data_IF_824783056654
#
_entry.id   IF_824783056654
#
_cell.length_a   1.000
_cell.length_b   1.000
_cell.length_c   1.000
_cell.angle_alpha   90.00
_cell.angle_beta   90.00
_cell.angle_gamma   90.00
#
_symmetry.space_group_name_H-M   'P 1'
#
loop_
_entity.id
_entity.type
_entity.pdbx_description
1 polymer ?
#
# COMPACT_ATOMS: atom_id res chain seq x y z
N UNK A 1 -20.07 -25.34 34.15
CA UNK A 1 -20.53 -23.92 33.80
C UNK A 1 -19.67 -24.12 32.36
N UNK A 2 -19.82 -24.37 31.42
CA UNK A 2 -19.91 -24.46 29.96
C UNK A 2 -19.20 -23.05 29.72
N UNK A 3 -18.22 -23.23 29.10
CA UNK A 3 -17.93 -22.15 28.08
C UNK A 3 -17.92 -22.59 26.53
N UNK A 4 -18.75 -21.43 25.90
CA UNK A 4 -18.69 -22.01 24.38
C UNK A 4 -17.39 -21.05 24.04
N UNK A 5 -16.96 -21.50 23.52
CA UNK A 5 -15.41 -21.10 22.23
C UNK A 5 -16.13 -20.93 21.17
N UNK A 6 -16.98 -19.80 20.41
CA UNK A 6 -17.42 -19.42 18.75
C UNK A 6 -16.02 -19.76 17.94
N UNK A 7 -16.01 -20.37 17.02
CA UNK A 7 -15.17 -20.57 16.31
C UNK A 7 -15.83 -19.34 15.04
N UNK A 8 -15.06 -18.58 15.02
CA UNK A 8 -14.75 -17.68 13.47
C UNK A 8 -13.65 -17.93 12.65
N UNK A 9 -13.55 -18.36 11.37
CA UNK A 9 -12.56 -18.66 10.78
C UNK A 9 -12.55 -17.14 9.64
N UNK A 10 -11.38 -16.90 10.36
CA UNK A 10 -10.91 -15.33 9.78
C UNK A 10 -10.31 -15.84 8.57
N UNK A 11 -10.38 -15.76 7.45
CA UNK A 11 -9.82 -16.09 6.39
C UNK A 11 -8.75 -15.04 5.73
N UNK A 12 -7.16 -14.93 6.11
CA UNK A 12 -6.49 -14.17 5.83
C UNK A 12 -5.08 -15.29 5.61
N UNK A 13 -4.82 -15.22 4.20
CA UNK A 13 -3.90 -16.69 3.82
C UNK A 13 -2.58 -16.69 4.40
N UNK A 14 -2.10 -15.64 5.93
CA UNK A 14 -0.71 -15.44 5.95
C UNK A 14 -1.21 -15.86 7.52
N UNK A 15 -2.19 -16.28 7.99
CA UNK A 15 -2.79 -16.95 9.56
C UNK A 15 -1.73 -18.20 9.68
N UNK A 16 -2.23 -19.48 8.33
CA UNK A 16 -1.86 -20.74 8.72
C UNK A 16 -0.30 -21.11 9.80
N UNK A 17 0.74 -20.21 9.85
CA UNK A 17 1.49 -20.45 10.81
C UNK A 17 1.57 -19.87 12.12
N UNK A 18 0.39 -19.14 12.52
CA UNK A 18 0.14 -18.32 13.53
C UNK A 18 0.20 -18.75 14.52
N UNK A 19 -1.00 -20.06 14.43
CA UNK A 19 -1.81 -20.67 15.37
C UNK A 19 -1.29 -21.38 15.92
N UNK A 20 -0.70 -21.90 15.80
CA UNK A 20 0.44 -23.49 16.49
C UNK A 20 0.91 -23.05 17.68
N UNK A 21 1.33 -22.01 18.54
CA UNK A 21 2.08 -20.91 19.27
C UNK A 21 0.96 -20.70 20.77
N UNK A 22 -0.63 -20.68 20.35
CA UNK A 22 -1.59 -19.92 21.25
C UNK A 22 -1.95 -20.50 21.26
N UNK A 23 -2.29 -21.95 21.64
CA UNK A 23 -2.95 -22.86 22.23
C UNK A 23 -2.35 -24.16 22.50
N UNK A 24 -2.27 -24.10 23.63
CA UNK A 24 -1.84 -26.12 23.93
C UNK A 24 -2.61 -26.94 22.67
N UNK A 25 -1.41 -27.71 22.43
CA UNK A 25 -2.51 -28.62 21.42
C UNK A 25 -3.10 -29.24 22.28
N UNK A 26 -4.85 -29.71 21.92
CA UNK A 26 -5.47 -30.46 22.37
C UNK A 26 -5.29 -32.14 22.36
N UNK A 27 -4.49 -32.19 22.06
CA UNK A 27 -4.22 -33.88 21.29
C UNK A 27 -2.65 -33.93 22.64
N UNK A 28 -1.85 -32.85 23.11
CA UNK A 28 -1.51 -33.01 23.77
C UNK A 28 -1.24 -33.56 25.15
N UNK A 29 -0.81 -34.80 25.79
CA UNK A 29 -0.82 -35.31 26.80
C UNK A 29 -0.70 -34.24 27.68
N UNK A 30 0.24 -33.37 27.55
CA UNK A 30 0.29 -32.78 29.04
C UNK A 30 -0.39 -31.46 29.03
N UNK A 31 -1.00 -30.92 29.96
CA UNK A 31 -2.15 -29.63 29.97
C UNK A 31 -1.99 -29.08 31.08
N UNK A 32 -0.50 -29.65 31.84
CA UNK A 32 -0.29 -28.77 32.80
C UNK A 32 -0.34 -26.95 32.62
N UNK A 33 -0.76 -26.56 34.29
CA UNK A 33 -1.39 -25.00 34.05
C UNK A 33 0.23 -24.97 33.50
N UNK A 34 1.73 -25.33 34.19
CA UNK A 34 3.25 -24.71 33.86
C UNK A 34 3.10 -24.15 32.29
N UNK A 35 2.61 -25.51 31.71
CA UNK A 35 2.72 -25.81 30.58
C UNK A 35 1.92 -24.44 29.60
N UNK A 36 0.86 -24.41 30.53
CA UNK A 36 -0.15 -23.38 29.69
C UNK A 36 0.86 -22.16 29.77
N UNK A 37 1.35 -21.64 31.09
CA UNK A 37 1.59 -20.59 31.56
C UNK A 37 3.23 -20.37 30.81
N UNK A 38 3.54 -21.41 30.16
CA UNK A 38 4.57 -21.25 29.23
C UNK A 38 4.13 -20.38 28.04
N UNK A 39 3.17 -21.10 27.29
CA UNK A 39 2.61 -20.91 25.56
C UNK A 39 2.19 -19.30 26.00
N UNK A 40 1.36 -18.94 27.30
CA UNK A 40 0.98 -17.92 27.60
C UNK A 40 2.27 -16.86 27.57
N UNK A 41 3.62 -16.77 28.16
CA UNK A 41 4.78 -16.33 28.15
C UNK A 41 4.83 -16.08 27.05
N UNK A 42 4.82 -17.16 25.75
CA UNK A 42 5.20 -17.04 24.57
C UNK A 42 4.95 -16.30 23.76
N UNK A 43 3.27 -16.29 23.79
CA UNK A 43 2.36 -15.31 23.65
C UNK A 43 2.38 -13.68 23.95
N UNK A 44 2.72 -13.91 25.12
CA UNK A 44 3.27 -12.09 25.39
C UNK A 44 3.89 -11.81 24.74
N UNK A 45 5.08 -12.89 24.39
CA UNK A 45 6.46 -11.84 24.12
C UNK A 45 6.00 -11.55 22.33
N UNK A 46 5.59 -12.31 21.82
CA UNK A 46 5.35 -12.25 20.51
C UNK A 46 4.43 -10.82 20.34
N UNK A 47 3.07 -10.50 21.03
CA UNK A 47 2.41 -9.99 20.77
C UNK A 47 3.01 -8.48 21.36
N UNK A 48 3.88 -8.18 22.74
CA UNK A 48 4.85 -7.28 22.81
C UNK A 48 5.62 -6.56 21.48
N UNK A 49 6.29 -8.08 20.81
CA UNK A 49 7.09 -7.34 20.11
C UNK A 49 6.44 -7.31 19.01
N UNK A 50 4.94 -7.76 18.56
CA UNK A 50 4.23 -7.23 17.36
C UNK A 50 4.15 -5.44 17.77
N UNK A 51 3.54 -5.32 18.85
CA UNK A 51 3.04 -4.03 19.80
C UNK A 51 3.99 -2.74 19.30
N UNK A 52 5.49 -3.45 20.34
CA UNK A 52 6.62 -2.43 19.82
C UNK A 52 7.15 -2.48 18.10
N UNK A 53 7.31 -3.17 17.82
CA UNK A 53 7.18 -2.97 15.92
C UNK A 53 5.93 -1.94 15.23
N UNK A 54 5.05 -2.35 15.86
CA UNK A 54 4.08 -1.48 15.41
C UNK A 54 4.34 0.78 15.72
N UNK A 55 4.28 0.18 16.79
CA UNK A 55 4.80 1.64 17.63
C UNK A 55 5.84 2.23 17.22
N UNK A 56 7.01 2.10 17.04
CA UNK A 56 8.28 1.89 15.98
C UNK A 56 7.97 2.22 14.58
N UNK A 57 7.42 1.70 13.74
CA UNK A 57 6.68 2.17 12.71
C UNK A 57 6.18 3.76 12.27
N UNK A 58 5.01 3.51 13.26
CA UNK A 58 4.28 4.71 13.73
C UNK A 58 5.13 5.89 13.82
N UNK A 59 6.14 5.97 14.72
CA UNK A 59 6.69 6.66 15.25
C UNK A 59 7.69 7.50 13.98
N UNK A 60 8.44 6.18 14.03
CA UNK A 60 9.81 6.66 13.05
C UNK A 60 9.25 6.66 11.08
N UNK A 61 8.04 5.99 10.72
CA UNK A 61 8.25 6.19 9.32
C UNK A 61 6.34 6.29 8.94
N UNK A 62 5.39 6.58 9.90
CA UNK A 62 4.00 7.29 9.75
C UNK A 62 3.80 8.26 9.79
N UNK A 63 4.54 8.43 10.72
CA UNK A 63 3.90 9.84 11.18
C UNK A 63 4.70 11.41 10.37
N UNK A 64 6.54 10.78 10.59
CA UNK A 64 7.10 11.84 9.57
C UNK A 64 6.44 11.43 8.08
N UNK A 65 5.72 11.05 7.43
CA UNK A 65 5.27 11.20 6.10
C UNK A 65 4.24 12.13 6.21
N UNK A 66 3.11 12.22 6.90
CA UNK A 66 2.45 13.40 6.79
C UNK A 66 2.95 14.46 6.29
N UNK A 67 4.09 15.55 6.51
CA UNK A 67 4.97 16.95 6.57
C UNK A 67 5.43 16.22 5.04
N UNK A 68 6.04 15.35 4.35
CA UNK A 68 6.34 15.14 3.08
C UNK A 68 5.13 15.04 2.07
N UNK A 69 4.02 14.17 2.56
CA UNK A 69 2.64 13.76 1.64
C UNK A 69 2.25 15.47 1.52
N UNK A 70 2.38 16.24 2.61
CA UNK A 70 1.34 17.71 2.61
C UNK A 70 2.17 18.69 1.91
N UNK A 71 3.86 18.02 1.88
CA UNK A 71 4.35 18.82 0.82
C UNK A 71 4.23 19.01 -0.63
N UNK A 72 4.58 17.64 -0.84
CA UNK A 72 3.97 17.28 -1.97
C UNK A 72 2.69 17.52 -2.75
N UNK A 73 1.99 17.16 -1.97
CA UNK A 73 0.41 18.04 -2.39
C UNK A 73 0.25 19.19 -2.63
N UNK A 74 1.02 19.94 -2.12
CA UNK A 74 0.73 22.13 -1.96
C UNK A 74 1.52 21.99 -3.44
N UNK A 75 2.89 21.21 -3.75
CA UNK A 75 3.64 21.84 -4.83
C UNK A 75 3.22 20.81 -5.95
N UNK A 76 2.63 20.30 -5.76
CA UNK A 76 2.38 19.34 -7.55
C UNK A 76 1.88 20.02 -8.69
N UNK A 77 1.07 21.23 -8.39
CA UNK A 77 1.21 22.00 -9.69
C UNK A 77 2.67 22.66 -10.45
N UNK A 78 3.86 22.01 -9.92
CA UNK A 78 5.06 22.43 -10.42
C UNK A 78 5.13 21.12 -11.22
N UNK A 79 4.39 19.94 -10.70
CA UNK A 79 4.75 18.65 -11.62
C UNK A 79 3.89 18.72 -12.89
N UNK A 80 2.37 18.74 -12.51
CA UNK A 80 1.36 18.79 -13.87
C UNK A 80 0.28 20.21 -13.38
N UNK A 81 0.42 20.58 -14.58
CA UNK A 81 -0.42 22.13 -14.60
C UNK A 81 -1.69 21.16 -13.98
N UNK A 82 -2.02 20.13 -14.02
CA UNK A 82 -3.37 19.79 -14.26
C UNK A 82 -3.95 19.77 -12.25
N UNK A 83 -2.98 19.46 -11.78
CA UNK A 83 -2.75 19.23 -10.06
C UNK A 83 -3.56 17.84 -9.83
N UNK A 84 -3.13 17.28 -11.02
CA UNK A 84 -3.95 15.77 -10.06
C UNK A 84 -3.09 14.61 -10.44
N UNK A 85 -1.85 14.72 -10.36
CA UNK A 85 -0.43 14.11 -10.51
C UNK A 85 0.32 14.46 -9.25
N UNK A 86 0.74 13.77 -8.21
CA UNK A 86 1.84 13.98 -7.37
C UNK A 86 2.29 12.97 -7.27
N UNK A 87 4.07 13.75 -6.78
CA UNK A 87 5.37 12.90 -7.14
C UNK A 87 5.85 12.90 -5.41
N UNK A 88 6.50 11.76 -5.15
CA UNK A 88 7.74 11.43 -3.77
C UNK A 88 8.92 11.51 -4.67
N UNK A 89 9.75 12.17 -4.16
CA UNK A 89 11.41 11.73 -4.13
C UNK A 89 11.88 10.91 -3.54
N UNK A 90 10.85 10.34 -2.56
CA UNK A 90 11.40 8.76 -1.82
C UNK A 90 10.04 8.56 -0.96
N UNK A 91 9.68 7.43 -1.20
CA UNK A 91 8.61 6.76 -1.22
C UNK A 91 8.25 6.79 0.21
N UNK A 92 7.12 6.69 0.67
CA UNK A 92 6.83 7.24 2.34
C UNK A 92 5.07 6.40 2.75
N UNK A 93 4.93 6.28 3.65
CA UNK A 93 3.20 5.70 3.50
C UNK A 93 2.57 7.18 3.59
N UNK A 94 1.51 7.16 2.60
CA UNK A 94 1.41 8.56 1.90
C UNK A 94 -0.37 8.24 1.59
N UNK A 95 -0.73 7.21 1.70
CA UNK A 95 -2.53 6.97 1.84
C UNK A 95 -3.09 7.89 2.03
N UNK A 96 -3.28 7.13 4.01
CA UNK A 96 -4.37 7.80 4.65
C UNK A 96 -4.29 9.47 5.04
N UNK A 97 -2.85 9.62 5.23
CA UNK A 97 -2.27 11.10 4.95
C UNK A 97 -3.15 11.64 4.04
N UNK A 98 -2.72 11.30 2.92
CA UNK A 98 -3.26 12.29 1.13
C UNK A 98 -4.63 12.37 1.35
N UNK A 99 -5.53 11.29 2.21
CA UNK A 99 -7.18 11.70 2.28
C UNK A 99 -7.75 12.21 3.25
N UNK A 100 -6.90 12.25 4.44
CA UNK A 100 -6.89 13.45 5.15
C UNK A 100 -6.51 14.94 4.89
N UNK A 101 -5.46 15.31 4.16
CA UNK A 101 -4.98 16.11 4.07
C UNK A 101 -5.87 17.00 2.42
N UNK A 102 -6.38 15.88 1.70
CA UNK A 102 -7.39 16.91 1.00
C UNK A 102 -8.62 17.24 1.21
N UNK A 103 -9.34 16.37 2.50
CA UNK A 103 -10.15 16.61 3.42
C UNK A 103 -9.81 18.27 3.99
N UNK A 104 -8.88 17.88 4.41
CA UNK A 104 -8.38 19.13 5.86
C UNK A 104 -8.64 20.22 4.85
N UNK A 105 -7.69 20.53 4.14
CA UNK A 105 -7.45 21.87 3.06
C UNK A 105 -8.35 21.81 2.00
N UNK A 106 -9.07 21.02 1.67
CA UNK A 106 -9.98 20.79 0.89
C UNK A 106 -9.96 21.34 -0.83
N UNK A 107 -8.93 20.41 -1.13
CA UNK A 107 -7.92 20.06 -1.97
C UNK A 107 -9.29 19.76 -3.61
N UNK A 108 -8.78 20.70 -4.94
CA UNK A 108 -9.31 20.61 -5.37
C UNK A 108 -8.44 21.28 -7.26
N UNK A 109 -7.77 20.38 -8.25
CA UNK A 109 -8.55 18.89 -8.04
C UNK A 109 -7.86 17.92 -7.18
N UNK A 110 -8.66 16.77 -7.29
CA UNK A 110 -8.11 15.58 -6.07
C UNK A 110 -7.13 14.79 -7.10
N UNK A 111 -5.87 14.33 -6.09
CA UNK A 111 -4.77 13.03 -7.15
C UNK A 111 -5.57 12.36 -7.44
N UNK A 112 -5.22 11.81 -8.71
CA UNK A 112 -5.75 10.65 -9.46
C UNK A 112 -4.30 9.79 -9.58
N UNK A 113 -3.46 10.16 -9.36
CA UNK A 113 -2.19 9.68 -9.76
C UNK A 113 -0.56 9.46 -8.76
N UNK A 114 -0.22 9.05 -8.04
CA UNK A 114 0.92 9.05 -7.62
C UNK A 114 1.98 8.51 -8.13
N UNK A 115 3.44 8.89 -8.40
CA UNK A 115 4.63 8.77 -8.96
C UNK A 115 5.57 8.54 -7.76
N UNK A 116 6.35 7.58 -7.72
CA UNK A 116 7.47 7.45 -6.68
C UNK A 116 8.95 5.94 -7.12
N UNK A 117 9.74 6.44 -7.02
CA UNK A 117 10.91 5.52 -7.38
C UNK A 117 10.57 4.18 -6.36
N UNK A 118 10.55 3.26 -7.30
CA UNK A 118 10.73 1.67 -6.34
C UNK A 118 12.75 1.44 -5.77
N UNK A 119 12.92 1.21 -4.87
CA UNK A 119 14.31 1.44 -4.27
C UNK A 119 14.78 0.17 -5.21
N UNK A 120 14.17 -0.80 -4.85
CA UNK A 120 14.59 -2.22 -5.51
C UNK A 120 15.30 -2.20 -6.54
N UNK A 121 14.43 -1.84 -7.68
CA UNK A 121 14.24 -2.08 -9.05
C UNK A 121 14.59 -0.86 -9.49
N UNK A 122 14.66 0.48 -8.98
CA UNK A 122 15.25 1.74 -9.32
C UNK A 122 13.83 2.15 -10.26
N UNK A 123 13.08 1.32 -10.86
CA UNK A 123 12.08 1.65 -11.64
C UNK A 123 10.56 2.55 -10.77
N UNK A 124 10.13 3.38 -11.76
CA UNK A 124 8.67 4.51 -11.52
C UNK A 124 7.94 3.91 -11.46
N UNK A 125 7.19 4.19 -10.36
CA UNK A 125 5.79 3.33 -9.70
C UNK A 125 4.85 4.73 -10.46
N UNK A 126 3.64 4.26 -11.01
CA UNK A 126 2.35 5.18 -11.23
C UNK A 126 1.18 4.04 -10.77
N UNK A 127 1.31 4.95 -9.75
CA UNK A 127 -0.20 4.47 -9.01
C UNK A 127 -1.34 5.01 -8.62
N UNK A 128 -2.40 4.93 -8.96
CA UNK A 128 -4.16 5.46 -8.85
C UNK A 128 -4.18 5.20 -7.64
N UNK A 129 -4.55 6.61 -7.33
CA UNK A 129 -5.49 7.08 -6.02
C UNK A 129 -7.01 6.00 -6.30
N UNK A 130 -7.28 5.47 -4.86
CA UNK A 130 -8.26 5.12 -4.35
C UNK A 130 -9.45 6.01 -4.16
N UNK A 131 -10.30 5.57 -4.59
CA UNK A 131 -11.30 6.54 -3.84
C UNK A 131 -11.75 6.95 -2.63
N UNK A 132 -11.99 5.78 -2.00
CA UNK A 132 -11.49 5.79 -0.37
C UNK A 132 -10.43 5.25 0.03
N UNK A 133 -10.01 4.73 1.24
CA UNK A 133 -8.74 4.00 1.91
C UNK A 133 -8.83 2.94 2.14
N UNK A 134 -10.01 2.31 1.95
CA UNK A 134 -10.52 1.19 2.18
C UNK A 134 -10.88 0.45 0.51
N UNK A 135 -10.94 1.26 -0.36
CA UNK A 135 -11.30 0.60 -1.24
C UNK A 135 -10.47 0.18 -2.68
N UNK A 136 -10.89 -0.88 -3.58
CA UNK A 136 -10.03 -1.43 -4.40
C UNK A 136 -9.92 -0.36 -5.54
N UNK A 137 -11.20 0.37 -6.03
CA UNK A 137 -11.56 1.01 -6.47
C UNK A 137 -10.72 2.21 -6.83
N UNK A 138 -9.93 3.02 -8.30
CA UNK A 138 -9.24 3.74 -8.63
C UNK A 138 -10.14 5.23 -8.95
N UNK A 139 -9.67 6.40 -8.30
CA UNK A 139 -10.59 7.78 -8.90
C UNK A 139 -10.06 7.67 -10.26
N UNK A 140 -9.21 6.74 -10.95
CA UNK A 140 -8.76 6.77 -12.45
C UNK A 140 -7.54 5.74 -12.64
N UNK A 141 -8.30 4.52 -12.82
CA UNK A 141 -7.49 3.47 -12.60
C UNK A 141 -6.50 3.54 -14.04
N UNK A 142 -5.44 3.04 -14.48
CA UNK A 142 -4.48 3.16 -16.17
C UNK A 142 -5.95 2.64 -17.03
N UNK A 143 -5.47 3.29 -18.47
CA UNK A 143 -6.46 3.05 -19.52
C UNK A 143 -6.33 1.20 -19.11
N UNK A 144 -7.75 0.33 -19.88
CA UNK A 144 -7.87 -0.58 -19.97
C UNK A 144 -6.90 -1.64 -20.80
N UNK A 145 -6.11 -0.68 -22.57
CA UNK A 145 -6.08 -1.24 -23.05
C UNK A 145 -4.35 -1.62 -22.73
N UNK A 146 -3.93 -1.06 -21.39
CA UNK A 146 -2.39 -0.98 -20.94
C UNK A 146 -2.64 -2.23 -19.86
N UNK A 147 -4.03 -2.60 -19.33
CA UNK A 147 -3.91 -3.59 -18.34
C UNK A 147 -3.55 -4.64 -18.57
N UNK A 148 -2.76 -5.50 -17.79
CA UNK A 148 -2.09 -7.07 -18.02
C UNK A 148 -0.66 -6.65 -19.13
N UNK A 149 -0.36 -5.54 -19.84
CA UNK A 149 1.06 -5.62 -20.69
C UNK A 149 1.83 -5.08 -19.96
N UNK A 150 2.99 -5.67 -20.52
CA UNK A 150 4.62 -5.39 -19.85
C UNK A 150 5.37 -4.80 -20.64
N UNK A 151 6.50 -4.43 -20.46
CA UNK A 151 8.04 -4.33 -21.36
C UNK A 151 7.24 -3.53 -22.59
N UNK A 152 8.20 -4.01 -23.62
CA UNK A 152 7.77 -3.85 -25.03
C UNK A 152 6.64 -3.19 -25.82
N UNK A 153 5.80 -4.64 -25.29
CA UNK A 153 4.21 -4.55 -26.02
C UNK A 153 3.61 -3.24 -25.38
N UNK A 154 3.85 -2.86 -24.04
CA UNK A 154 3.14 -2.34 -23.22
C UNK A 154 3.68 -0.30 -24.02
N UNK A 155 5.28 -0.29 -24.22
CA UNK A 155 5.55 0.71 -24.95
C UNK A 155 5.27 0.74 -26.67
N UNK A 156 4.86 -0.16 -26.84
CA UNK A 156 4.41 -0.19 -28.27
C UNK A 156 3.24 0.30 -28.67
N UNK A 157 2.33 -0.11 -27.37
CA UNK A 157 0.65 0.23 -26.84
C UNK A 157 0.11 1.96 -26.68
N UNK A 158 1.40 1.86 -25.78
CA UNK A 158 0.99 3.59 -25.33
C UNK A 158 2.06 4.74 -26.02
N UNK A 159 3.22 3.91 -26.97
CA UNK A 159 4.08 5.27 -27.69
C UNK A 159 4.80 5.55 -26.66
N UNK A 160 5.01 5.30 -25.40
CA UNK A 160 6.09 5.67 -24.68
C UNK A 160 6.95 4.61 -24.35
N UNK A 161 8.61 5.23 -24.31
CA UNK A 161 9.60 4.32 -24.12
C UNK A 161 9.36 3.89 -22.74
N UNK A 162 10.50 2.70 -22.46
CA UNK A 162 10.70 2.20 -21.12
C UNK A 162 10.11 1.62 -20.15
N UNK A 163 8.33 1.59 -20.72
CA UNK A 163 7.57 1.02 -19.74
C UNK A 163 8.16 -0.41 -19.18
N UNK A 164 7.70 -0.30 -17.68
CA UNK A 164 7.20 -1.96 -17.30
C UNK A 164 6.72 -2.61 -17.29
N UNK A 165 5.37 -2.33 -16.68
CA UNK A 165 4.08 -2.96 -16.66
C UNK A 165 3.05 -2.08 -16.31
N UNK A 166 1.70 -2.79 -16.53
CA UNK A 166 0.53 -2.09 -16.05
C UNK A 166 -0.36 -3.24 -15.35
N UNK A 167 -0.52 -3.14 -13.63
CA UNK A 167 -1.62 -4.34 -13.31
C UNK A 167 -2.97 -4.60 -14.44
N UNK A 168 -3.23 -5.69 -14.10
CA UNK A 168 -4.39 -6.52 -14.35
C UNK A 168 -5.67 -5.14 -14.11
N UNK A 169 -5.54 -4.90 -13.06
CA UNK A 169 -7.10 -4.11 -12.38
C UNK A 169 -6.63 -2.47 -12.80
N UNK A 170 -5.44 -2.24 -12.94
CA UNK A 170 -5.15 -0.86 -13.89
C UNK A 170 -4.67 0.11 -12.40
N UNK A 171 -4.67 -0.15 -11.15
CA UNK A 171 -4.23 0.41 -10.10
C UNK A 171 -2.63 1.12 -9.83
N UNK A 172 -1.68 -0.06 -10.54
CA UNK A 172 -0.39 0.46 -10.77
C UNK A 172 0.03 0.02 -11.99
N UNK A 173 0.73 0.92 -12.42
CA UNK A 173 2.16 0.61 -13.21
C UNK A 173 3.19 0.85 -13.31
N UNK A 174 4.12 1.46 -14.04
CA UNK A 174 5.35 1.39 -13.96
C UNK A 174 6.52 2.02 -15.44
N UNK A 175 7.51 2.81 -15.26
CA UNK A 175 8.44 3.12 -16.06
C UNK A 175 10.05 2.89 -15.35
N UNK A 176 10.78 2.91 -16.49
CA UNK A 176 12.36 2.42 -16.10
C UNK A 176 12.55 3.64 -15.48
N UNK A 177 12.01 5.04 -16.31
CA UNK A 177 12.51 6.47 -16.03
C UNK A 177 11.03 7.24 -15.28
N UNK A 178 11.87 8.35 -14.91
CA UNK A 178 11.14 9.22 -14.16
C UNK A 178 9.95 9.89 -15.14
N UNK A 179 10.41 10.37 -16.09
CA UNK A 179 10.03 11.03 -17.74
C UNK A 179 9.18 10.25 -18.07
N UNK A 180 9.35 8.92 -18.12
CA UNK A 180 8.16 7.83 -18.72
C UNK A 180 7.00 7.85 -18.07
N UNK A 181 7.31 7.67 -16.83
CA UNK A 181 6.54 7.29 -15.39
C UNK A 181 5.36 8.46 -15.66
N UNK A 182 6.05 9.60 -15.82
CA UNK A 182 5.32 11.43 -15.83
C UNK A 182 3.91 11.36 -17.18
N UNK A 183 4.84 11.22 -18.48
CA UNK A 183 3.71 10.61 -19.48
C UNK A 183 3.01 9.63 -19.53
N UNK A 184 3.36 8.83 -19.13
CA UNK A 184 2.28 7.41 -18.53
C UNK A 184 0.92 7.88 -17.89
N UNK A 185 1.14 8.65 -16.59
CA UNK A 185 0.13 9.49 -15.82
C UNK A 185 -0.73 10.60 -16.19
N UNK A 186 0.22 11.51 -17.27
CA UNK A 186 -0.47 12.37 -18.08
C UNK A 186 -1.81 11.72 -19.51
N UNK A 187 -1.32 10.71 -19.85
CA UNK A 187 -1.16 10.26 -20.94
C UNK A 187 -2.77 9.29 -20.86
N UNK A 188 -2.95 8.72 -19.06
CA UNK A 188 -3.72 7.99 -18.76
C UNK A 188 -4.54 9.06 -18.43
N UNK A 189 -4.33 10.44 -17.50
CA UNK A 189 -5.65 11.52 -17.10
C UNK A 189 -6.64 11.94 -18.69
N UNK A 190 -5.94 11.83 -19.67
CA UNK A 190 -6.54 12.24 -20.76
C UNK A 190 -7.44 11.08 -21.25
N UNK A 191 -7.15 10.14 -21.26
CA UNK A 191 -7.85 8.60 -21.97
C UNK A 191 -9.25 8.80 -21.02
#
# INVERSE_FOLDING_TARGET
MGLVVLSERVTDSNYTYRDSVRVPDWTDPDQSPEKENMAFQQAMMLAGGEFLESVRFHVKSWLPARSIVMECLLSRGNVDPSGEIMVFDRFCPWKLHLFELEDELKIEPLTKYVLYQDERSKSWRVQAVSVAPDRFESRKALPEKWRGMRDDELSQETGILGCVFVHMSGFIGGNKIYEGALEMARAALKC
#
